data_IF_261423810274
#
_entry.id   IF_261423810274
#
_cell.length_a   1.000
_cell.length_b   1.000
_cell.length_c   1.000
_cell.angle_alpha   90.00
_cell.angle_beta   90.00
_cell.angle_gamma   90.00
#
_symmetry.space_group_name_H-M   'P 1'
#
loop_
_entity.id
_entity.type
_entity.pdbx_description
1 polymer ?
#
# COMPACT_ATOMS: atom_id res chain seq x y z
N UNK A 1 -12.80 8.51 -8.97
CA UNK A 1 -11.33 7.87 -8.66
C UNK A 1 -10.57 9.09 -8.05
N UNK A 2 -9.85 9.26 -6.51
CA UNK A 2 -9.20 10.32 -6.59
C UNK A 2 -8.03 9.79 -6.63
N UNK A 3 -7.49 10.38 -7.75
CA UNK A 3 -6.08 10.25 -7.68
C UNK A 3 -5.25 12.00 -7.15
N UNK A 4 -3.45 11.39 -7.11
CA UNK A 4 -2.40 12.70 -6.48
C UNK A 4 -3.25 14.36 -7.15
N UNK A 5 -3.79 14.70 -7.87
CA UNK A 5 -4.51 15.51 -8.49
C UNK A 5 -4.93 16.63 -7.36
N UNK A 6 -5.93 15.75 -6.72
CA UNK A 6 -6.60 16.31 -5.06
C UNK A 6 -5.90 17.23 -4.25
N UNK A 7 -4.74 16.51 -3.97
CA UNK A 7 -3.71 17.43 -3.04
C UNK A 7 -3.50 18.53 -3.30
N UNK A 8 -3.00 18.98 -5.09
CA UNK A 8 -2.70 19.88 -5.59
C UNK A 8 -3.92 20.42 -5.82
N UNK A 9 -4.79 20.29 -5.88
CA UNK A 9 -6.07 21.43 -5.75
C UNK A 9 -6.72 21.86 -4.60
N UNK A 10 -6.21 20.91 -3.62
CA UNK A 10 -6.45 21.38 -1.98
C UNK A 10 -5.64 22.37 -1.31
N UNK A 11 -4.44 22.05 -1.81
CA UNK A 11 -3.24 23.08 -1.40
C UNK A 11 -3.53 24.85 -2.08
N UNK A 12 -3.75 24.49 -3.76
CA UNK A 12 -3.81 25.60 -4.27
C UNK A 12 -5.38 26.28 -4.23
N UNK A 13 -6.34 25.50 -4.18
CA UNK A 13 -7.45 26.25 -4.07
C UNK A 13 -8.11 26.14 -2.29
N UNK A 14 -7.78 25.70 -1.71
CA UNK A 14 -7.95 26.07 -0.06
C UNK A 14 -9.32 25.24 0.02
N UNK A 15 -9.44 25.00 1.32
CA UNK A 15 -10.35 24.03 2.28
C UNK A 15 -12.23 24.16 1.54
N UNK A 16 -12.62 23.56 1.01
CA UNK A 16 -13.82 23.59 0.59
C UNK A 16 -14.27 23.97 -0.64
N UNK A 17 -13.42 24.29 -2.06
CA UNK A 17 -13.40 24.76 -3.10
C UNK A 17 -13.33 23.38 -4.36
N UNK A 18 -12.81 22.33 -3.70
CA UNK A 18 -12.71 21.41 -4.26
C UNK A 18 -13.39 19.89 -3.50
N UNK A 19 -14.41 20.06 -2.84
CA UNK A 19 -14.95 19.43 -1.71
C UNK A 19 -14.00 18.93 -0.60
N UNK A 20 -14.20 17.98 0.59
CA UNK A 20 -13.37 17.62 1.04
C UNK A 20 -12.50 16.41 0.34
N UNK A 21 -11.36 16.21 0.40
CA UNK A 21 -10.57 15.20 0.65
C UNK A 21 -10.66 14.19 1.66
N UNK A 22 -11.25 13.03 1.50
CA UNK A 22 -11.28 12.07 2.25
C UNK A 22 -10.53 10.84 2.16
N UNK A 23 -10.04 10.70 0.87
CA UNK A 23 -9.32 9.06 0.47
C UNK A 23 -8.45 9.40 -0.80
N UNK A 24 -6.77 9.54 -0.46
CA UNK A 24 -5.98 9.80 -1.36
C UNK A 24 -5.26 8.68 -2.00
N UNK A 25 -6.14 8.00 -3.57
CA UNK A 25 -5.32 6.66 -3.76
C UNK A 25 -4.29 6.82 -4.98
N UNK A 26 -2.97 6.57 -4.03
CA UNK A 26 -1.44 6.24 -4.77
C UNK A 26 -0.68 5.14 -5.04
N UNK A 27 0.16 5.24 -5.80
CA UNK A 27 0.94 4.06 -5.73
C UNK A 27 1.73 3.57 -4.71
N UNK A 28 1.30 2.31 -3.63
CA UNK A 28 2.58 2.40 -2.47
C UNK A 28 2.43 1.02 -2.22
N UNK A 29 3.93 -0.01 -1.83
CA UNK A 29 4.15 -0.86 -1.91
C UNK A 29 5.73 -0.60 -0.90
N UNK A 30 6.54 -1.84 -0.18
CA UNK A 30 6.93 -1.54 0.76
C UNK A 30 8.75 -1.09 0.04
N UNK A 31 8.54 -1.09 -1.33
CA UNK A 31 9.54 -0.19 -2.38
C UNK A 31 9.05 1.10 -3.08
N UNK A 32 8.30 0.96 -2.61
CA UNK A 32 7.40 2.64 -2.66
C UNK A 32 6.50 3.68 -1.91
N UNK A 33 7.40 3.86 -0.97
CA UNK A 33 7.00 3.98 0.71
C UNK A 33 6.09 5.58 0.38
N UNK A 34 6.52 6.77 -0.40
CA UNK A 34 5.78 8.01 -0.40
C UNK A 34 5.72 8.72 0.74
N UNK A 35 6.70 8.89 1.59
CA UNK A 35 6.44 9.11 3.33
C UNK A 35 5.81 10.39 3.40
N UNK A 36 6.54 11.18 2.36
CA UNK A 36 5.75 13.24 2.42
C UNK A 36 4.45 13.11 2.07
N UNK A 37 3.48 12.25 1.55
CA UNK A 37 2.86 12.16 1.12
C UNK A 37 1.56 11.35 2.16
N UNK A 38 2.22 10.06 2.98
CA UNK A 38 1.63 9.89 3.36
C UNK A 38 1.96 10.94 5.02
N UNK A 39 2.70 11.01 5.57
CA UNK A 39 2.75 12.17 6.62
C UNK A 39 1.71 13.54 6.16
N UNK A 40 1.61 13.83 5.16
CA UNK A 40 0.66 14.86 4.69
C UNK A 40 -0.60 14.31 4.78
N UNK A 41 -1.19 13.35 4.54
CA UNK A 41 -2.66 12.50 4.75
C UNK A 41 -3.05 12.43 5.78
N UNK A 42 -1.97 11.39 6.63
CA UNK A 42 -2.28 11.34 8.05
C UNK A 42 -2.51 12.48 9.17
N UNK A 43 -1.83 13.90 8.91
CA UNK A 43 -1.83 14.93 9.43
C UNK A 43 -3.01 15.99 8.99
N UNK A 44 -3.76 15.12 8.18
CA UNK A 44 -5.43 15.74 7.95
C UNK A 44 -6.59 14.36 7.92
N UNK A 45 -6.20 13.52 8.40
CA UNK A 45 -7.12 12.32 8.35
C UNK A 45 -7.58 12.01 7.01
N UNK A 46 -6.67 12.00 5.63
CA UNK A 46 -6.79 11.17 4.74
C UNK A 46 -6.29 9.83 4.83
N UNK A 47 -7.13 8.94 4.37
CA UNK A 47 -7.37 8.00 4.05
C UNK A 47 -6.25 7.85 2.97
N UNK A 48 -5.59 6.91 2.94
CA UNK A 48 -4.56 6.59 2.14
C UNK A 48 -4.98 5.66 1.28
N UNK A 49 -5.22 5.27 0.09
CA UNK A 49 -5.31 3.59 -0.42
C UNK A 49 -4.52 3.29 -1.23
N UNK A 50 -3.77 2.37 -0.98
CA UNK A 50 -2.47 1.81 -2.16
C UNK A 50 -3.22 0.90 -3.58
N UNK A 51 -2.96 1.87 -4.22
CA UNK A 51 -2.62 1.25 -5.88
C UNK A 51 -1.39 0.41 -5.91
N UNK A 52 -1.87 -0.99 -6.91
CA UNK A 52 -0.58 -1.62 -7.03
C UNK A 52 0.35 -2.26 -5.99
N UNK A 53 -0.82 -2.84 -4.52
CA UNK A 53 0.44 -2.72 -2.97
C UNK A 53 0.69 -4.35 -3.45
N UNK A 54 0.58 -5.05 -4.84
CA UNK A 54 1.52 -5.91 -4.96
C UNK A 54 3.08 -5.84 -5.74
N UNK A 55 3.34 -4.51 -6.24
CA UNK A 55 4.13 -4.07 -6.75
C UNK A 55 4.53 -4.78 -8.23
N UNK A 56 3.05 -4.70 -8.82
CA UNK A 56 2.57 -5.75 -10.04
C UNK A 56 3.54 -6.81 -10.18
N UNK A 57 3.17 -7.89 -9.01
CA UNK A 57 4.08 -8.47 -9.32
C UNK A 57 5.60 -8.70 -9.65
N UNK A 58 6.35 -7.60 -9.65
CA UNK A 58 7.74 -7.49 -10.19
C UNK A 58 8.75 -8.11 -9.18
N UNK A 59 7.99 -7.92 -7.37
CA UNK A 59 9.03 -8.40 -6.64
C UNK A 59 8.69 -9.60 -5.90
N UNK A 60 8.18 -11.14 -6.49
CA UNK A 60 8.35 -12.00 -5.69
C UNK A 60 9.39 -12.73 -6.11
N UNK A 61 9.95 -13.43 -5.02
CA UNK A 61 10.90 -14.00 -4.29
C UNK A 61 11.62 -13.13 -3.77
N UNK A 62 11.86 -11.65 -3.65
CA UNK A 62 12.84 -10.62 -3.01
C UNK A 62 13.67 -11.48 -1.75
N UNK A 63 14.50 -11.53 -1.53
CA UNK A 63 14.71 -11.65 -0.15
C UNK A 63 14.45 -11.51 1.20
N UNK A 64 14.04 -10.01 0.82
CA UNK A 64 13.09 -9.60 2.20
C UNK A 64 11.84 -9.94 2.95
N UNK A 65 11.43 -10.72 1.28
CA UNK A 65 10.10 -11.38 2.04
C UNK A 65 9.87 -13.06 2.82
N UNK A 66 11.60 -13.32 2.26
CA UNK A 66 11.54 -14.95 2.33
C UNK A 66 11.42 -15.27 3.91
N UNK A 67 11.98 -15.04 4.72
CA UNK A 67 12.06 -15.04 6.13
C UNK A 67 10.84 -15.39 6.66
N UNK A 68 9.84 -14.17 6.20
CA UNK A 68 8.16 -14.28 5.94
C UNK A 68 7.55 -15.04 5.68
N UNK A 69 7.70 -15.41 4.76
CA UNK A 69 7.08 -16.29 4.13
C UNK A 69 7.47 -17.66 4.80
N UNK A 70 8.65 -17.96 5.49
CA UNK A 70 8.83 -19.19 6.09
C UNK A 70 8.29 -19.22 7.08
N UNK A 71 8.23 -17.59 8.27
CA UNK A 71 7.35 -18.01 9.12
C UNK A 71 5.82 -18.01 9.28
N UNK A 72 5.53 -17.27 8.54
CA UNK A 72 3.96 -17.13 8.26
C UNK A 72 3.02 -18.28 7.58
N UNK A 73 3.82 -19.08 6.69
CA UNK A 73 3.55 -20.10 5.57
C UNK A 73 2.32 -18.71 4.71
N UNK A 74 2.77 -17.88 4.72
CA UNK A 74 1.71 -16.79 3.63
C UNK A 74 1.94 -16.58 2.88
N UNK A 75 1.56 -16.41 1.27
CA UNK A 75 2.04 -16.00 -0.25
C UNK A 75 2.64 -14.67 0.15
N UNK A 76 3.32 -14.06 -0.49
CA UNK A 76 3.80 -12.86 -0.49
C UNK A 76 3.04 -12.17 -0.73
N UNK A 77 1.60 -12.24 -1.63
CA UNK A 77 0.64 -11.41 -1.90
C UNK A 77 0.04 -10.97 -0.47
N UNK A 78 -0.24 -12.12 0.24
CA UNK A 78 -1.23 -11.65 1.59
C UNK A 78 0.07 -11.00 2.43
N UNK A 79 1.56 -11.41 2.33
CA UNK A 79 1.96 -10.31 3.78
C UNK A 79 2.14 -8.87 2.34
N UNK A 80 2.39 -8.53 1.70
CA UNK A 80 2.42 -7.09 1.04
C UNK A 80 1.03 -6.37 1.61
N UNK A 81 -0.09 -7.77 1.32
CA UNK A 81 -1.74 -6.94 2.11
C UNK A 81 -1.78 -6.69 3.16
N UNK A 82 -1.27 -7.69 4.14
CA UNK A 82 -1.19 -7.61 5.56
C UNK A 82 -0.12 -6.54 6.24
N UNK A 83 0.73 -5.98 5.40
CA UNK A 83 2.06 -4.35 5.76
C UNK A 83 1.01 -3.88 5.07
N UNK A 84 0.23 -3.56 3.93
CA UNK A 84 -0.55 -2.40 3.89
C UNK A 84 -1.31 -1.96 5.06
N UNK A 85 -2.46 -3.51 5.45
CA UNK A 85 -3.30 -2.94 6.70
C UNK A 85 -2.51 -2.52 8.02
N UNK A 86 -1.41 -3.29 8.37
CA UNK A 86 -0.60 -2.82 9.28
C UNK A 86 0.20 -1.44 9.42
N UNK A 87 0.27 -0.72 8.53
CA UNK A 87 0.88 0.42 7.95
C UNK A 87 -0.31 1.65 8.26
N UNK A 88 -1.63 1.31 8.44
CA UNK A 88 -2.65 1.95 8.23
C UNK A 88 -3.12 2.24 6.55
N UNK A 89 -3.06 1.61 5.67
CA UNK A 89 -3.16 2.09 4.54
C UNK A 89 -4.37 0.78 3.90
N UNK A 90 -5.54 1.20 2.95
CA UNK A 90 -6.30 0.43 2.55
C UNK A 90 -6.12 0.16 1.57
N UNK A 91 -5.00 -1.20 0.90
CA UNK A 91 -4.75 -1.81 -0.31
C UNK A 91 -5.77 -2.12 -1.44
N UNK A 92 -5.65 -1.87 -2.47
CA UNK A 92 -6.63 -2.81 -3.77
C UNK A 92 -5.90 -3.53 -4.54
N UNK A 93 -5.74 -4.88 -4.13
CA UNK A 93 -5.09 -6.03 -5.38
C UNK A 93 -5.88 -5.91 -6.18
N UNK A 94 -5.55 -5.87 -7.49
CA UNK A 94 -6.08 -6.47 -9.05
C UNK A 94 -5.99 -7.83 -9.06
N UNK A 95 -6.89 -8.71 -9.55
CA UNK A 95 -6.75 -10.04 -9.72
C UNK A 95 -7.89 -10.36 -10.26
N UNK A 96 -8.11 -11.52 -11.51
CA UNK A 96 -8.96 -11.57 -12.23
C UNK A 96 -9.27 -13.32 -12.09
N UNK A 97 -8.59 -13.79 -11.43
CA UNK A 97 -8.13 -15.27 -10.88
C UNK A 97 -8.95 -15.26 -9.47
N UNK A 98 -9.95 -16.28 -9.69
CA UNK A 98 -10.91 -16.30 -8.10
C UNK A 98 -10.14 -17.33 -6.84
N UNK A 99 -9.31 -18.32 -7.72
CA UNK A 99 -8.32 -18.44 -6.21
C UNK A 99 -7.50 -16.97 -5.75
N UNK A 100 -7.32 -16.40 -6.35
CA UNK A 100 -6.31 -15.34 -5.84
C UNK A 100 -7.27 -14.35 -5.38
N UNK A 101 -8.27 -13.94 -5.85
CA UNK A 101 -9.24 -13.27 -5.10
C UNK A 101 -9.43 -14.07 -3.78
N UNK A 102 -9.69 -14.84 -3.89
CA UNK A 102 -10.23 -15.98 -2.18
C UNK A 102 -8.80 -15.74 -1.04
N UNK A 103 -7.80 -16.07 -1.85
CA UNK A 103 -6.38 -15.83 -1.30
C UNK A 103 -6.12 -14.92 -0.72
N UNK A 104 -6.57 -13.50 -1.03
CA UNK A 104 -5.66 -11.83 -0.60
C UNK A 104 -7.18 -11.70 0.21
N UNK A 105 -7.89 -12.19 0.79
CA UNK A 105 -9.19 -11.85 1.97
C UNK A 105 -8.33 -12.41 3.43
N UNK A 106 -7.97 -13.32 2.92
CA UNK A 106 -7.21 -14.55 3.85
C UNK A 106 -5.98 -13.73 4.64
N UNK A 107 -6.26 -12.81 5.08
CA UNK A 107 -5.04 -11.69 5.45
C UNK A 107 -4.75 -10.98 6.95
N UNK A 108 -6.15 -11.61 7.88
CA UNK A 108 -6.42 -11.44 9.08
C UNK A 108 -6.12 -12.20 10.12
N UNK A 109 -6.06 -13.74 9.50
CA UNK A 109 -5.84 -14.44 10.45
C UNK A 109 -4.00 -14.34 11.24
N UNK A 110 -3.24 -13.69 10.72
CA UNK A 110 -1.76 -13.55 11.07
C UNK A 110 -1.18 -12.07 11.01
N UNK A 111 0.20 -11.58 11.96
CA UNK A 111 0.25 -10.54 11.65
C UNK A 111 2.00 -10.35 11.26
N UNK A 112 2.53 -9.00 11.04
CA UNK A 112 3.76 -8.99 10.74
C UNK A 112 4.30 -8.37 11.90
N UNK A 113 5.27 -9.29 12.43
CA UNK A 113 6.26 -8.71 13.59
C UNK A 113 6.71 -7.01 13.45
N UNK A 114 6.84 -6.44 14.49
CA UNK A 114 7.93 -5.01 14.09
C UNK A 114 9.38 -5.63 13.45
N UNK A 115 10.12 -6.46 13.53
CA UNK A 115 11.42 -6.70 12.92
C UNK A 115 10.81 -7.01 11.27
N UNK A 116 10.04 -7.36 10.87
CA UNK A 116 9.18 -7.80 9.78
C UNK A 116 9.33 -6.78 8.73
N UNK A 117 8.06 -5.87 9.75
CA UNK A 117 8.09 -4.24 9.20
C UNK A 117 8.99 -3.60 9.18
N UNK A 118 10.30 -3.39 9.83
CA UNK A 118 11.35 -2.99 9.60
C UNK A 118 12.40 -3.62 8.25
N UNK A 119 12.28 -4.58 8.16
CA UNK A 119 12.85 -5.07 7.31
C UNK A 119 12.29 -4.88 5.59
N UNK A 120 10.98 -4.13 5.91
CA UNK A 120 10.35 -3.53 4.74
C UNK A 120 10.15 -2.32 4.48
N UNK A 121 11.11 -1.56 5.25
CA UNK A 121 11.44 -0.15 5.73
C UNK A 121 12.09 0.16 4.56
N UNK A 122 11.82 -0.20 3.25
CA UNK A 122 12.52 0.31 2.07
C UNK A 122 13.08 1.63 2.17
N UNK A 123 14.06 2.31 1.34
CA UNK A 123 14.54 3.39 0.48
C UNK A 123 14.43 3.63 -0.59
N UNK A 124 13.96 2.43 -1.09
CA UNK A 124 13.87 2.49 -2.57
C UNK A 124 13.05 3.54 -3.53
N UNK A 125 12.87 3.85 -4.46
CA UNK A 125 11.37 4.36 -4.93
C UNK A 125 11.59 3.36 -6.51
N UNK A 126 10.85 2.38 -6.69
CA UNK A 126 10.46 1.42 -7.23
C UNK A 126 8.87 2.31 -8.31
N UNK A 127 9.04 3.14 -9.13
CA UNK A 127 7.72 3.30 -9.28
C UNK A 127 7.39 3.06 -10.36
N UNK A 128 6.04 1.93 -10.88
CA UNK A 128 5.89 1.01 -11.97
C UNK A 128 4.80 2.03 -12.75
N UNK A 129 3.78 3.41 -12.21
CA UNK A 129 2.30 3.85 -13.15
C UNK A 129 2.00 3.00 -13.60
N UNK A 130 1.05 3.72 -14.28
CA UNK A 130 -0.75 3.64 -14.40
C UNK A 130 -0.76 3.36 -15.70
N UNK A 131 0.47 2.32 -16.72
CA UNK A 131 0.27 1.97 -17.80
C UNK A 131 0.55 0.38 -18.05
#
# INVERSE_FOLDING_TARGET
MVSSILILMYSKLGKGKGGVLSVNQIELHPWLQRRDIIEWCQKRGVLIQAWAPLAQANRWNDPSLKDIVKRTGKTEAQILLRWSLQKGFNPLPKSVTPSRILENTKIFDFELTDSELAVLETDEYDYHGWE
#
